data_IF_324474244910
#
_entry.id   IF_324474244910
#
_cell.length_a   1.000
_cell.length_b   1.000
_cell.length_c   1.000
_cell.angle_alpha   90.00
_cell.angle_beta   90.00
_cell.angle_gamma   90.00
#
_symmetry.space_group_name_H-M   'P 1'
#
loop_
_entity.id
_entity.type
_entity.pdbx_description
1 polymer ?
#
# COMPACT_ATOMS: atom_id res chain seq x y z
N UNK A 1 -53.94 42.48 -35.33
CA UNK A 1 -52.51 42.19 -36.10
C UNK A 1 -52.10 41.99 -34.36
N UNK A 2 -51.89 40.28 -33.90
CA UNK A 2 -51.31 39.61 -33.11
C UNK A 2 -50.06 39.37 -33.20
N UNK A 3 -48.94 40.09 -32.85
CA UNK A 3 -47.28 39.23 -33.26
C UNK A 3 -47.10 38.22 -32.51
N UNK A 4 -47.21 37.04 -32.48
CA UNK A 4 -46.85 35.75 -31.26
C UNK A 4 -44.82 35.87 -31.21
N UNK A 5 -44.17 35.97 -30.29
CA UNK A 5 -42.77 36.47 -30.14
C UNK A 5 -42.59 34.91 -29.44
N UNK A 6 -41.87 34.17 -30.90
CA UNK A 6 -41.58 32.89 -30.32
C UNK A 6 -40.07 32.45 -29.86
N UNK A 7 -39.87 32.56 -28.19
CA UNK A 7 -38.53 33.22 -27.55
C UNK A 7 -37.90 31.25 -27.37
N UNK A 8 -36.84 31.38 -28.89
CA UNK A 8 -36.40 29.96 -28.83
C UNK A 8 -34.94 30.29 -27.54
N UNK A 9 -35.30 29.48 -26.85
CA UNK A 9 -34.46 29.25 -25.39
C UNK A 9 -33.55 28.28 -26.14
N UNK A 10 -32.15 28.71 -26.84
CA UNK A 10 -31.43 27.79 -26.94
C UNK A 10 -30.57 26.91 -25.97
N UNK A 11 -31.61 25.99 -25.27
CA UNK A 11 -30.11 25.03 -24.34
C UNK A 11 -29.22 24.74 -24.61
N UNK A 12 -28.09 25.01 -24.11
CA UNK A 12 -26.93 24.46 -24.51
C UNK A 12 -26.20 23.80 -23.64
N UNK A 13 -26.62 22.50 -23.86
CA UNK A 13 -26.27 21.14 -22.79
C UNK A 13 -24.82 21.65 -23.08
N UNK A 14 -24.54 22.21 -21.80
CA UNK A 14 -22.87 22.10 -21.52
C UNK A 14 -22.88 20.69 -21.17
N UNK A 15 -22.14 19.93 -21.75
CA UNK A 15 -21.83 18.46 -22.36
C UNK A 15 -20.32 18.66 -20.80
N UNK A 16 -20.97 17.92 -19.39
CA UNK A 16 -19.86 17.85 -18.38
C UNK A 16 -19.06 16.83 -19.16
N UNK A 17 -18.42 16.93 -20.16
CA UNK A 17 -17.67 16.00 -20.38
C UNK A 17 -16.62 15.56 -18.84
N UNK A 18 -17.56 14.48 -18.02
CA UNK A 18 -17.08 13.83 -16.83
C UNK A 18 -15.87 12.91 -17.74
N UNK A 19 -14.36 14.32 -17.17
CA UNK A 19 -13.42 13.93 -17.43
C UNK A 19 -13.50 12.04 -17.19
N UNK A 20 -12.77 11.16 -17.69
CA UNK A 20 -13.14 9.89 -17.46
C UNK A 20 -12.57 9.66 -16.44
N UNK A 21 -13.23 9.37 -15.12
CA UNK A 21 -12.44 8.92 -13.73
C UNK A 21 -10.78 8.59 -14.23
N UNK A 22 -9.98 9.30 -13.53
CA UNK A 22 -8.32 8.12 -14.38
C UNK A 22 -8.35 7.00 -13.98
N UNK A 23 -8.43 6.13 -14.36
CA UNK A 23 -8.73 4.50 -14.06
C UNK A 23 -7.35 4.13 -12.95
N UNK A 24 -7.99 3.69 -11.88
CA UNK A 24 -6.83 3.46 -10.68
C UNK A 24 -5.67 2.48 -11.59
N UNK A 25 -4.20 4.02 -11.47
CA UNK A 25 -3.37 3.52 -11.81
C UNK A 25 -3.05 2.01 -12.12
N UNK A 26 -3.19 1.30 -10.93
CA UNK A 26 -2.90 0.32 -10.47
C UNK A 26 -4.15 -0.51 -9.15
N UNK A 27 -5.31 -0.89 -10.16
CA UNK A 27 -6.03 -1.71 -9.69
C UNK A 27 -5.30 -2.80 -9.37
N UNK A 28 -5.64 -2.73 -7.49
CA UNK A 28 -5.19 -4.06 -6.66
C UNK A 28 -4.26 -3.44 -5.54
N UNK A 29 -3.53 -2.65 -5.81
CA UNK A 29 -2.20 -2.28 -4.67
C UNK A 29 -2.64 -0.67 -4.20
N UNK A 30 -3.51 -0.06 -5.07
CA UNK A 30 -3.86 1.39 -4.36
C UNK A 30 -4.62 1.33 -3.34
N UNK A 31 -4.51 2.31 -2.39
CA UNK A 31 -5.53 2.57 -1.09
C UNK A 31 -5.95 0.87 -0.69
N UNK A 32 -4.67 -0.06 -0.56
CA UNK A 32 -5.16 -1.31 0.33
C UNK A 32 -4.01 -1.10 1.45
N UNK A 33 -3.57 -0.10 2.03
CA UNK A 33 -2.68 -0.28 3.01
C UNK A 33 -1.58 -0.07 2.83
N UNK A 34 -0.71 -0.80 3.89
CA UNK A 34 1.18 -1.80 3.61
C UNK A 34 0.92 -2.63 2.90
N UNK A 35 1.95 -2.54 2.09
CA UNK A 35 1.98 -3.72 1.26
C UNK A 35 3.30 -4.18 0.98
N UNK A 36 3.57 -5.22 1.47
CA UNK A 36 5.00 -5.65 1.78
C UNK A 36 5.93 -5.97 0.00
N UNK A 37 6.98 -5.91 -0.15
CA UNK A 37 8.13 -5.48 -1.11
C UNK A 37 8.45 -7.31 -0.93
N UNK A 38 8.42 -8.25 -1.91
CA UNK A 38 8.78 -9.14 -2.18
C UNK A 38 10.31 -9.40 -1.84
N UNK A 39 10.81 -10.43 -1.07
CA UNK A 39 12.03 -10.47 -1.55
C UNK A 39 12.72 -11.34 -2.59
N UNK A 40 11.69 -12.59 -2.86
CA UNK A 40 11.87 -13.94 -3.62
C UNK A 40 10.67 -14.01 -5.03
N UNK A 41 9.75 -13.05 -5.09
CA UNK A 41 8.48 -13.02 -6.09
C UNK A 41 8.84 -11.63 -7.22
N UNK A 42 9.21 -10.83 -7.81
CA UNK A 42 9.26 -10.03 -8.38
C UNK A 42 7.84 -9.56 -8.83
N UNK A 43 7.06 -10.45 -8.96
CA UNK A 43 5.71 -10.29 -10.28
C UNK A 43 4.66 -9.83 -8.94
N UNK A 44 4.57 -10.03 -8.05
CA UNK A 44 3.62 -9.30 -7.00
C UNK A 44 3.51 -8.22 -6.95
N UNK A 45 2.31 -7.53 -7.01
CA UNK A 45 1.64 -5.99 -7.25
C UNK A 45 2.94 -5.45 -6.84
N UNK A 46 3.03 -5.33 -5.79
CA UNK A 46 3.74 -3.96 -5.24
C UNK A 46 5.11 -4.01 -5.95
N UNK A 47 5.89 -5.12 -6.43
CA UNK A 47 6.93 -5.05 -6.77
C UNK A 47 7.04 -4.64 -7.91
N UNK A 48 6.15 -5.22 -9.08
CA UNK A 48 5.32 -4.72 -10.18
C UNK A 48 5.23 -3.17 -10.36
N UNK A 49 4.62 -2.86 -9.29
CA UNK A 49 4.09 -1.24 -9.45
C UNK A 49 5.42 -0.34 -9.40
N UNK A 50 6.46 -1.10 -8.02
CA UNK A 50 7.84 -0.01 -8.03
C UNK A 50 8.09 -0.01 -9.13
N UNK A 51 8.43 -1.14 -9.48
CA UNK A 51 9.84 -1.39 -10.76
C UNK A 51 9.23 -0.71 -12.04
N UNK A 52 7.29 -0.91 -12.32
CA UNK A 52 6.59 -0.07 -13.30
C UNK A 52 7.33 1.70 -13.18
N UNK A 53 7.16 2.30 -11.70
CA UNK A 53 7.26 3.78 -11.78
C UNK A 53 8.71 3.89 -11.85
N UNK A 54 9.81 2.67 -11.43
CA UNK A 54 10.88 3.31 -11.16
C UNK A 54 11.69 3.22 -12.68
N UNK A 55 11.23 2.49 -13.76
CA UNK A 55 11.20 3.05 -14.98
C UNK A 55 10.75 3.91 -15.89
N UNK A 56 10.08 4.99 -15.17
CA UNK A 56 9.22 5.99 -15.78
C UNK A 56 9.25 7.11 -15.15
N UNK A 57 10.48 6.80 -13.96
CA UNK A 57 10.87 8.12 -13.06
C UNK A 57 11.93 7.72 -12.81
N UNK A 58 13.34 8.51 -13.14
CA UNK A 58 14.39 9.03 -12.88
C UNK A 58 14.84 8.86 -11.45
N UNK A 59 14.26 9.91 -10.52
CA UNK A 59 14.43 10.48 -9.25
C UNK A 59 14.15 8.88 -8.86
N UNK A 60 12.65 8.27 -8.70
CA UNK A 60 12.50 7.31 -8.20
C UNK A 60 13.64 6.15 -8.29
N UNK A 61 14.30 6.26 -9.17
CA UNK A 61 14.97 4.69 -9.66
C UNK A 61 16.54 5.52 -8.91
N UNK A 62 16.97 6.59 -8.75
CA UNK A 62 18.36 6.82 -8.44
C UNK A 62 17.78 6.56 -6.40
N UNK A 63 16.96 7.02 -6.24
CA UNK A 63 16.63 7.17 -4.90
C UNK A 63 16.54 5.70 -4.50
N UNK A 64 15.92 4.63 -4.70
CA UNK A 64 15.48 3.14 -4.48
C UNK A 64 17.08 2.81 -4.77
N UNK A 65 18.32 3.03 -5.68
CA UNK A 65 19.47 2.39 -6.26
C UNK A 65 20.31 2.98 -5.03
N UNK A 66 20.19 4.21 -4.64
CA UNK A 66 21.35 4.60 -3.37
C UNK A 66 21.02 4.30 -2.10
N UNK A 67 19.13 4.48 -1.60
CA UNK A 67 18.74 3.88 -0.36
C UNK A 67 18.70 2.56 -0.15
N UNK A 68 18.47 1.66 -1.31
CA UNK A 68 17.50 0.07 -0.88
C UNK A 68 16.20 -0.02 -1.44
N UNK A 69 16.33 -0.85 -2.00
CA UNK A 69 14.42 -1.62 -1.83
C UNK A 69 13.77 -1.51 -0.78
N UNK A 70 12.81 -0.39 -0.30
CA UNK A 70 11.89 -0.58 0.48
C UNK A 70 11.52 -1.96 1.02
N UNK A 71 11.09 -2.47 2.37
CA UNK A 71 10.21 -3.35 2.52
C UNK A 71 9.10 -3.62 2.86
N UNK A 72 8.35 -2.52 2.40
CA UNK A 72 7.07 -2.39 2.16
C UNK A 72 6.70 -0.90 1.44
N UNK A 73 5.36 -0.80 0.81
CA UNK A 73 5.23 0.38 0.41
C UNK A 73 3.45 0.61 0.63
N UNK A 74 3.30 1.83 0.87
CA UNK A 74 1.69 2.11 1.04
C UNK A 74 1.32 3.18 -0.02
N UNK A 75 0.14 2.94 -1.21
CA UNK A 75 -0.46 3.51 -2.22
C UNK A 75 -1.70 4.31 -1.92
N UNK A 76 -1.46 6.04 -2.18
CA UNK A 76 -2.43 6.09 -1.97
C UNK A 76 -2.96 7.08 -3.20
N UNK A 77 -3.90 7.08 -3.81
CA UNK A 77 -4.92 7.36 -4.68
C UNK A 77 -5.48 8.50 -4.71
N UNK A 78 -5.26 10.23 -4.49
CA UNK A 78 -6.31 10.62 -4.42
C UNK A 78 -7.18 11.20 -5.98
N UNK A 79 -8.20 11.39 -5.86
CA UNK A 79 -9.09 11.78 -7.20
C UNK A 79 -8.26 12.97 -7.90
N UNK A 80 -7.97 14.08 -7.13
CA UNK A 80 -7.81 15.42 -7.54
C UNK A 80 -6.13 15.68 -6.78
N UNK A 81 -5.45 15.54 -6.23
CA UNK A 81 -4.39 15.28 -5.34
C UNK A 81 -2.90 15.01 -6.30
N UNK A 82 -3.27 13.96 -7.23
CA UNK A 82 -2.63 12.65 -7.28
C UNK A 82 -2.39 11.55 -6.62
N UNK A 83 -1.08 10.98 -6.76
CA UNK A 83 -0.30 9.31 -6.38
C UNK A 83 0.34 9.77 -5.23
N UNK A 84 0.51 9.04 -4.13
CA UNK A 84 1.46 9.47 -2.83
C UNK A 84 2.27 7.80 -2.83
N UNK A 85 3.10 6.98 -2.50
CA UNK A 85 3.62 6.28 -2.24
C UNK A 85 4.64 6.31 -1.31
N UNK A 86 4.23 6.13 -0.06
CA UNK A 86 4.74 5.68 1.49
C UNK A 86 5.88 4.76 1.16
N UNK A 87 7.37 4.78 1.08
CA UNK A 87 8.07 4.02 1.34
C UNK A 87 9.28 3.36 2.59
N UNK A 88 8.40 2.46 3.20
CA UNK A 88 8.99 1.84 4.58
C UNK A 88 10.30 1.48 4.68
N UNK A 89 11.51 1.77 5.85
CA UNK A 89 12.89 1.36 5.79
C UNK A 89 12.46 1.02 7.22
N UNK A 90 11.85 -0.53 7.62
CA UNK A 90 11.82 -0.60 8.79
C UNK A 90 13.14 -0.79 10.03
N UNK A 91 14.36 -0.95 9.20
CA UNK A 91 15.07 -1.21 9.74
C UNK A 91 16.09 -0.27 10.30
N UNK A 92 15.70 1.31 10.04
CA UNK A 92 16.36 2.73 10.06
C UNK A 92 15.32 3.12 11.22
N UNK A 93 13.93 2.57 10.98
CA UNK A 93 12.58 3.02 11.39
C UNK A 93 12.27 4.49 11.25
N UNK A 94 12.65 4.56 9.91
CA UNK A 94 12.10 5.74 9.01
C UNK A 94 10.74 5.37 8.02
N UNK A 95 10.24 6.42 7.52
CA UNK A 95 9.60 6.54 5.77
C UNK A 95 10.03 7.72 5.09
N UNK A 96 9.96 7.29 3.69
CA UNK A 96 9.87 8.62 2.45
C UNK A 96 8.57 8.44 1.89
N UNK A 97 8.17 9.77 1.85
CA UNK A 97 6.50 9.73 0.67
C UNK A 97 7.05 10.32 -0.41
N UNK A 98 7.11 9.49 -1.15
CA UNK A 98 6.95 10.25 -2.99
C UNK A 98 5.84 10.56 -3.06
N UNK A 99 5.83 11.77 -3.78
CA UNK A 99 4.30 12.27 -4.61
C UNK A 99 5.24 12.93 -6.30
N UNK A 100 3.89 12.89 -6.93
CA UNK A 100 3.53 12.68 -8.18
C UNK A 100 2.80 14.40 -8.36
N UNK A 101 3.68 15.50 -9.39
CA UNK A 101 2.96 16.61 -9.04
C UNK A 101 1.61 16.50 -10.26
N UNK A 102 0.16 16.46 -10.27
CA UNK A 102 -0.58 16.41 -11.30
C UNK A 102 -0.48 17.53 -12.55
N UNK A 103 0.34 18.29 -11.86
CA UNK A 103 0.26 19.81 -12.65
C UNK A 103 1.38 19.64 -13.87
N UNK A 104 2.30 19.10 -13.27
CA UNK A 104 3.61 19.07 -14.14
C UNK A 104 3.74 18.28 -15.83
N UNK A 105 2.56 17.43 -15.20
CA UNK A 105 2.44 16.29 -16.22
C UNK A 105 4.12 14.96 -16.45
N UNK A 106 4.18 15.48 -15.24
CA UNK A 106 5.96 14.84 -15.35
C UNK A 106 5.44 13.32 -14.83
N UNK A 107 6.15 12.33 -15.13
CA UNK A 107 6.02 11.03 -14.56
C UNK A 107 6.97 10.57 -13.48
N UNK A 108 7.55 12.22 -12.98
CA UNK A 108 8.56 12.08 -11.72
C UNK A 108 8.06 12.21 -10.82
N UNK A 109 8.80 11.39 -9.83
CA UNK A 109 8.39 11.39 -8.43
C UNK A 109 8.95 12.43 -7.84
N UNK A 110 8.57 13.04 -6.79
CA UNK A 110 9.27 13.77 -5.65
C UNK A 110 9.32 13.09 -4.41
N UNK A 111 10.36 12.99 -4.06
CA UNK A 111 11.09 12.30 -2.85
C UNK A 111 11.21 13.09 -1.63
N UNK A 112 10.16 13.14 -0.88
CA UNK A 112 10.30 14.01 0.67
C UNK A 112 10.46 12.97 1.61
N UNK A 113 11.63 13.53 2.65
CA UNK A 113 11.87 12.89 4.26
C UNK A 113 13.60 12.73 4.66
N UNK A 114 14.09 11.98 5.01
CA UNK A 114 13.39 10.99 5.97
C UNK A 114 11.99 11.47 7.07
N UNK A 115 11.21 10.88 7.70
CA UNK A 115 10.21 10.87 8.55
C UNK A 115 10.13 9.70 9.39
N UNK A 116 10.28 9.72 10.64
CA UNK A 116 9.80 8.60 11.86
C UNK A 116 8.81 7.62 11.36
N UNK A 117 8.75 6.22 11.24
CA UNK A 117 7.83 5.32 11.14
C UNK A 117 7.01 5.64 12.54
N UNK A 118 5.56 5.26 11.75
CA UNK A 118 3.88 6.04 13.14
C UNK A 118 4.65 4.73 13.91
N UNK A 119 4.02 4.57 15.14
CA UNK A 119 4.07 3.44 16.13
C UNK A 119 2.99 2.34 15.35
N UNK A 120 1.75 2.93 15.21
CA UNK A 120 0.51 1.98 14.77
C UNK A 120 1.02 1.33 13.11
N UNK A 121 1.48 2.37 12.07
CA UNK A 121 2.36 1.59 11.54
C UNK A 121 3.56 0.57 11.45
N UNK A 122 4.78 0.65 12.59
CA UNK A 122 5.34 0.11 13.16
C UNK A 122 5.29 -1.35 13.32
N UNK A 123 3.76 -1.33 14.03
CA UNK A 123 2.97 -2.45 14.35
C UNK A 123 2.49 -3.48 13.26
N UNK A 124 1.89 -2.54 12.56
CA UNK A 124 1.38 -2.96 11.48
C UNK A 124 2.75 -4.21 10.66
N UNK A 125 3.81 -3.78 10.25
CA UNK A 125 4.94 -4.11 9.75
C UNK A 125 5.17 -5.38 10.14
N UNK A 126 5.37 -5.41 11.80
CA UNK A 126 5.96 -6.23 12.34
C UNK A 126 5.35 -7.73 12.00
N UNK A 127 4.07 -7.69 11.83
CA UNK A 127 3.42 -9.01 10.81
C UNK A 127 4.25 -9.36 9.56
N UNK A 128 4.58 -8.15 8.77
CA UNK A 128 5.25 -8.25 7.47
C UNK A 128 6.64 -8.51 7.42
N UNK A 129 7.37 -8.18 8.42
CA UNK A 129 8.66 -8.58 8.74
C UNK A 129 9.55 -9.82 9.11
N UNK A 130 8.69 -10.46 10.03
CA UNK A 130 9.04 -11.57 10.94
C UNK A 130 9.78 -12.44 9.48
N UNK A 131 8.56 -12.49 8.82
CA UNK A 131 8.74 -13.16 7.88
C UNK A 131 10.51 -13.52 6.64
N UNK A 132 10.59 -11.93 6.61
CA UNK A 132 11.57 -11.34 5.24
C UNK A 132 12.90 -10.81 6.05
N UNK A 133 13.87 -11.48 5.96
CA UNK A 133 14.86 -10.61 6.40
C UNK A 133 15.95 -10.58 4.86
N UNK A 134 15.57 -11.00 3.88
CA UNK A 134 16.53 -10.41 2.49
C UNK A 134 15.90 -9.43 1.75
N UNK A 135 16.91 -8.80 1.15
CA UNK A 135 16.26 -7.88 -0.20
C UNK A 135 15.57 -8.05 -0.93
N UNK A 136 14.56 -6.89 -1.22
CA UNK A 136 12.98 -7.07 -1.96
C UNK A 136 14.08 -7.50 -3.78
N UNK A 137 13.17 -8.33 -4.14
CA UNK A 137 13.71 -8.18 -5.66
C UNK A 137 12.79 -7.23 -6.73
N UNK A 138 13.43 -6.61 -7.28
CA UNK A 138 12.36 -6.27 -8.47
C UNK A 138 12.85 -6.45 -9.98
N UNK A 139 11.91 -5.78 -11.15
CA UNK A 139 12.28 -6.61 -12.59
C UNK A 139 12.47 -5.48 -12.87
N UNK A 140 13.29 -4.65 -13.46
CA UNK A 140 13.76 -3.76 -13.85
C UNK A 140 14.42 -4.18 -15.35
N UNK A 141 13.84 -3.44 -16.45
CA UNK A 141 14.26 -3.61 -18.00
C UNK A 141 14.29 -5.03 -18.58
N UNK A 142 13.32 -5.75 -18.11
CA UNK A 142 13.17 -7.33 -18.36
C UNK A 142 14.02 -8.41 -17.26
N UNK A 143 15.08 -7.53 -16.05
CA UNK A 143 16.33 -8.26 -15.37
C UNK A 143 15.52 -8.06 -14.02
N UNK A 144 16.12 -9.39 -13.51
CA UNK A 144 15.88 -9.23 -12.00
C UNK A 144 16.96 -8.44 -10.65
N UNK A 145 16.67 -7.61 -10.35
CA UNK A 145 17.90 -6.60 -9.77
C UNK A 145 17.39 -6.21 -8.02
N UNK A 146 18.16 -6.69 -7.38
CA UNK A 146 18.18 -6.21 -5.62
C UNK A 146 18.97 -5.30 -5.14
N UNK A 147 18.42 -3.69 -4.60
CA UNK A 147 19.31 -2.79 -3.88
C UNK A 147 19.51 -3.19 -2.79
N UNK A 148 20.34 -3.53 -2.28
CA UNK A 148 20.87 -3.67 -0.62
C UNK A 148 20.43 -2.22 0.02
N UNK A 149 19.56 -2.63 1.24
CA UNK A 149 19.70 -1.46 2.27
C UNK A 149 21.04 -1.08 2.43
N UNK A 150 21.54 0.30 2.39
CA UNK A 150 22.27 0.84 3.23
C UNK A 150 21.75 1.71 4.77
N UNK A 151 22.51 0.98 5.37
CA UNK A 151 21.64 1.47 6.98
C UNK A 151 22.10 3.00 7.08
N UNK A 152 21.30 4.09 7.43
CA UNK A 152 21.66 5.12 7.54
C UNK A 152 23.27 4.77 8.55
N UNK A 153 23.29 4.15 9.39
CA UNK A 153 24.77 4.03 9.97
C UNK A 153 26.21 3.88 9.51
N UNK A 154 25.47 3.37 7.76
CA UNK A 154 26.93 3.78 7.06
C UNK A 154 27.38 4.71 6.45
N UNK A 155 27.56 5.83 7.89
CA UNK A 155 27.70 7.18 7.71
C UNK A 155 28.18 7.86 6.19
N UNK A 156 27.71 8.68 5.61
CA UNK A 156 28.07 9.01 4.55
C UNK A 156 29.20 9.89 5.08
N UNK A 157 30.71 9.36 4.33
CA UNK A 157 31.66 10.28 4.81
C UNK A 157 31.27 11.77 4.17
N UNK A 158 30.75 12.07 4.69
CA UNK A 158 31.00 13.65 4.45
C UNK A 158 32.37 14.41 4.50
N UNK A 159 32.63 14.04 2.77
CA UNK A 159 34.09 14.72 2.56
C UNK A 159 33.31 15.94 2.62
N UNK A 160 33.73 16.72 3.38
CA UNK A 160 33.55 18.75 3.70
C UNK A 160 33.84 18.87 2.23
N UNK A 161 33.26 18.66 1.19
CA UNK A 161 33.67 19.60 -0.07
C UNK A 161 32.72 21.27 0.59
N UNK A 162 33.46 21.32 1.40
CA UNK A 162 33.44 23.23 1.73
C UNK A 162 34.16 23.58 0.16
N UNK A 163 33.29 23.83 -0.63
CA UNK A 163 33.54 24.44 -1.80
C UNK A 163 35.11 25.28 -1.02
N UNK A 164 36.30 25.35 -1.58
CA UNK A 164 37.52 25.74 -1.02
C UNK A 164 37.02 27.31 -1.63
N UNK A 165 36.64 28.52 -0.60
CA UNK A 165 36.55 29.70 -1.08
C UNK A 165 37.94 29.96 -1.77
N UNK A 166 37.95 30.12 -3.17
CA UNK A 166 39.00 30.97 -3.18
C UNK A 166 39.74 31.92 -2.76
N UNK A 167 41.11 31.60 -2.66
CA UNK A 167 41.71 32.36 -1.29
C UNK A 167 41.75 33.74 -2.00
N UNK A 168 40.71 35.16 -1.82
CA UNK A 168 40.50 36.04 -2.22
C UNK A 168 42.09 36.81 -1.31
N UNK A 169 42.55 36.94 -2.53
CA UNK A 169 44.00 37.83 -2.15
C UNK A 169 43.50 39.28 -1.21
N UNK A 170 43.56 39.97 -0.10
CA UNK A 170 43.21 40.42 0.59
C UNK A 170 43.77 41.92 -0.45
N UNK A 171 43.02 42.73 -1.32
CA UNK A 171 43.27 43.94 -1.95
C UNK A 171 44.91 44.51 -0.71
N UNK A 172 45.56 44.74 -1.40
CA UNK A 172 46.92 45.29 -0.92
C UNK A 172 46.71 46.71 -0.24
N UNK A 173 47.04 46.91 1.04
CA UNK A 173 46.74 47.34 2.62
C UNK A 173 46.97 49.06 2.08
N UNK A 174 46.16 49.56 1.67
CA UNK A 174 45.86 51.25 1.43
C UNK A 174 46.58 51.64 2.57
N UNK A 175 47.98 52.30 2.34
CA UNK A 175 49.12 52.98 3.47
C UNK A 175 48.09 54.04 4.51
N UNK A 176 47.65 53.65 5.87
CA UNK A 176 47.08 54.36 6.54
C UNK A 176 47.84 55.67 6.83
N UNK A 177 46.59 56.58 7.03
CA UNK A 177 46.72 58.08 7.51
C UNK A 177 46.30 57.82 8.85
N UNK A 178 47.44 58.70 9.65
CA UNK A 178 47.67 59.03 11.00
C UNK A 178 46.13 58.61 11.89
N UNK A 179 45.67 57.74 12.72
CA UNK A 179 44.70 58.05 13.78
C UNK A 179 44.88 59.32 14.55
N UNK A 180 43.18 59.73 15.08
CA UNK A 180 42.41 60.83 15.59
C UNK A 180 41.68 59.64 16.85
N UNK A 181 42.30 59.82 17.74
CA UNK A 181 41.49 59.05 19.30
C UNK A 181 40.09 59.78 19.26
N UNK A 182 38.84 59.10 19.63
CA UNK A 182 38.21 59.57 20.33
C UNK A 182 37.04 57.96 21.15
N UNK A 183 37.19 58.50 22.37
CA UNK A 183 36.74 57.35 23.17
C UNK A 183 34.89 57.56 23.36
N UNK A 184 34.23 56.32 23.09
CA UNK A 184 33.10 56.44 24.49
C UNK A 184 32.26 55.34 24.19
N UNK A 185 32.60 54.66 25.82
CA UNK A 185 31.37 54.13 26.44
C UNK A 185 29.85 54.22 25.53
N UNK A 186 29.19 52.66 26.27
CA UNK A 186 29.00 51.90 27.08
C UNK A 186 27.49 51.44 26.95
N UNK A 187 27.54 50.18 27.36
CA UNK A 187 26.43 49.78 28.08
C UNK A 187 25.89 48.08 28.22
N UNK A 188 25.66 47.68 28.95
CA UNK A 188 24.91 46.29 29.12
C UNK A 188 23.89 46.58 28.75
N UNK A 189 22.98 44.69 27.96
CA UNK A 189 22.24 44.50 28.88
C UNK A 189 22.03 43.19 29.20
N UNK A 190 21.19 42.58 29.75
CA UNK A 190 21.11 41.26 30.80
C UNK A 190 19.93 41.10 30.73
N UNK A 191 19.34 40.00 30.15
CA UNK A 191 18.18 38.87 29.74
C UNK A 191 18.21 37.77 30.53
N UNK A 192 17.93 37.01 31.98
CA UNK A 192 17.61 36.29 32.47
C UNK A 192 16.06 35.39 32.47
N UNK A 193 16.38 34.02 31.99
CA UNK A 193 14.55 33.89 32.12
C UNK A 193 14.96 32.26 32.88
N UNK A 194 14.53 32.37 34.11
CA UNK A 194 14.04 31.12 34.95
C UNK A 194 12.96 29.87 33.63
N UNK A 195 13.02 28.32 34.43
CA UNK A 195 11.87 27.97 34.30
C UNK A 195 11.82 27.35 35.94
N UNK A 196 10.69 27.36 35.93
CA UNK A 196 9.79 26.73 37.04
C UNK A 196 9.27 25.29 36.86
N UNK A 197 9.93 24.82 37.79
CA UNK A 197 9.55 23.59 38.29
C UNK A 197 8.02 23.36 38.37
N UNK A 198 7.20 22.29 37.71
CA UNK A 198 5.97 21.37 37.72
C UNK A 198 6.04 20.21 38.27
N UNK A 199 5.06 19.93 39.64
CA UNK A 199 5.57 18.44 39.80
C UNK A 199 4.71 16.91 38.95
N UNK A 200 5.00 16.20 39.46
CA UNK A 200 4.98 15.02 38.82
C UNK A 200 4.52 14.18 39.78
N UNK A 201 3.20 14.12 39.73
CA UNK A 201 1.90 13.67 41.06
C UNK A 201 2.64 11.68 40.53
N UNK A 202 2.93 10.74 41.09
CA UNK A 202 3.11 9.56 41.19
C UNK A 202 1.63 8.88 41.56
N UNK A 203 1.06 8.17 40.97
CA UNK A 203 -0.11 6.88 41.43
C UNK A 203 0.28 6.14 40.85
N UNK A 204 0.08 5.23 41.97
CA UNK A 204 -0.01 3.52 42.14
C UNK A 204 -1.15 3.34 41.05
N UNK A 205 -0.51 2.14 39.92
CA UNK A 205 -1.42 1.04 39.39
C UNK A 205 -1.03 0.02 39.99
N UNK A 206 -1.68 -0.58 40.85
CA UNK A 206 -2.11 -2.41 41.34
C UNK A 206 -1.59 -3.40 40.21
N UNK A 207 -0.56 -4.02 41.02
CA UNK A 207 -0.42 -5.70 40.23
C UNK A 207 -1.84 -5.95 40.72
N UNK A 208 -2.26 -7.19 39.71
CA UNK A 208 -3.41 -8.08 39.52
C UNK A 208 -2.71 -9.58 39.29
N UNK A 209 -2.84 -10.37 40.13
CA UNK A 209 -2.29 -11.39 40.41
C UNK A 209 -2.94 -12.28 39.34
N UNK A 210 -2.46 -12.86 38.39
CA UNK A 210 -2.97 -14.32 37.25
C UNK A 210 -2.16 -15.04 37.81
N UNK A 211 -3.63 -16.05 38.39
CA UNK A 211 -3.81 -17.25 38.91
C UNK A 211 -3.28 -18.24 38.13
N UNK A 212 -2.22 -18.90 38.57
CA UNK A 212 -1.08 -20.27 38.09
C UNK A 212 -2.26 -21.72 38.23
N UNK A 213 -2.87 -21.62 36.92
CA UNK A 213 -3.31 -23.08 36.67
C UNK A 213 -2.53 -24.01 35.97
N UNK A 214 -3.05 -25.23 36.48
CA UNK A 214 -1.95 -26.53 36.89
C UNK A 214 -1.74 -27.36 35.34
N UNK A 215 -0.95 -27.83 35.52
CA UNK A 215 -0.58 -28.20 34.12
C UNK A 215 -0.74 -29.50 33.97
N UNK A 216 -2.17 -29.53 32.73
CA UNK A 216 -2.51 -30.98 32.76
C UNK A 216 -2.06 -31.77 31.04
N UNK A 217 -1.38 -33.06 31.45
CA UNK A 217 -0.80 -33.47 30.93
C UNK A 217 -1.44 -33.94 29.41
N UNK A 218 -1.07 -33.64 28.08
CA UNK A 218 -1.12 -33.95 27.01
C UNK A 218 -0.64 -35.17 26.73
N UNK A 219 -1.28 -36.24 26.09
CA UNK A 219 -0.87 -37.52 25.45
C UNK A 219 -0.37 -37.47 24.74
N UNK A 220 0.99 -37.84 24.42
CA UNK A 220 1.97 -38.18 23.38
C UNK A 220 0.71 -38.83 21.83
N UNK A 221 0.49 -38.24 21.13
CA UNK A 221 0.11 -38.80 19.85
C UNK A 221 0.84 -38.77 19.04
N UNK A 222 0.92 -40.61 18.47
CA UNK A 222 1.88 -40.64 17.76
C UNK A 222 1.26 -40.83 16.24
N UNK A 223 1.92 -39.59 15.62
CA UNK A 223 1.99 -39.45 14.20
C UNK A 223 1.64 -40.16 12.97
N UNK A 224 0.45 -40.67 12.52
CA UNK A 224 0.75 -41.86 11.63
C UNK A 224 1.29 -41.67 10.28
N UNK A 225 2.50 -42.81 9.95
CA UNK A 225 3.08 -42.56 8.97
C UNK A 225 2.38 -43.06 7.52
N UNK A 226 2.32 -42.07 7.17
CA UNK A 226 0.89 -42.22 5.65
C UNK A 226 2.29 -41.90 4.09
N UNK A 227 2.94 -43.74 4.34
CA UNK A 227 3.28 -44.41 3.04
C UNK A 227 2.80 -44.10 1.76
N UNK A 228 2.81 -42.96 1.55
CA UNK A 228 2.19 -42.15 0.19
C UNK A 228 2.75 -43.45 -0.96
N UNK A 229 1.79 -43.51 -1.37
CA UNK A 229 2.31 -44.52 -2.30
C UNK A 229 2.27 -44.27 -3.65
N UNK A 230 3.92 -44.41 -3.89
CA UNK A 230 4.94 -44.07 -4.91
C UNK A 230 4.15 -44.55 -5.87
N UNK A 231 3.19 -44.11 -7.20
CA UNK A 231 3.43 -44.68 -8.29
C UNK A 231 4.52 -44.74 -9.34
N UNK A 232 5.14 -45.91 -9.29
CA UNK A 232 5.86 -45.84 -10.87
C UNK A 232 6.09 -45.72 -11.89
N UNK A 233 6.40 -44.32 -12.14
CA UNK A 233 6.66 -44.24 -13.77
C UNK A 233 6.90 -42.83 -13.96
N UNK A 234 6.05 -41.88 -13.07
CA UNK A 234 6.32 -40.34 -13.35
C UNK A 234 7.30 -39.59 -13.28
N UNK A 235 8.75 -39.70 -13.89
CA UNK A 235 9.61 -38.89 -14.21
C UNK A 235 8.72 -37.39 -13.90
N UNK A 236 9.10 -36.51 -13.57
CA UNK A 236 8.71 -35.10 -13.40
C UNK A 236 9.17 -34.73 -14.87
N UNK A 237 8.42 -34.14 -15.54
CA UNK A 237 8.63 -33.23 -17.09
C UNK A 237 9.73 -32.41 -16.92
N UNK A 238 11.08 -32.54 -17.34
CA UNK A 238 11.73 -31.52 -17.70
C UNK A 238 11.51 -30.00 -17.76
N UNK A 239 10.36 -29.89 -17.79
CA UNK A 239 9.90 -28.51 -18.65
C UNK A 239 10.32 -27.07 -18.74
N UNK A 240 10.80 -26.60 -19.68
CA UNK A 240 11.05 -24.94 -19.23
C UNK A 240 9.93 -24.48 -18.62
N UNK A 241 10.08 -24.10 -17.49
CA UNK A 241 9.56 -23.59 -16.64
C UNK A 241 8.73 -21.81 -17.42
N UNK A 242 7.79 -22.06 -17.89
CA UNK A 242 6.60 -21.16 -18.33
C UNK A 242 6.02 -20.47 -17.43
N UNK A 243 6.34 -19.18 -17.10
CA UNK A 243 5.70 -18.25 -15.93
C UNK A 243 4.77 -18.11 -16.42
N UNK A 244 3.37 -18.57 -15.51
CA UNK A 244 2.12 -18.13 -15.10
C UNK A 244 1.58 -16.67 -16.04
N UNK A 245 0.87 -17.19 -16.58
CA UNK A 245 0.39 -15.95 -17.21
C UNK A 245 -0.38 -14.73 -16.07
N UNK A 246 -0.87 -13.89 -16.69
CA UNK A 246 -1.94 -12.81 -16.13
C UNK A 246 -2.95 -13.33 -15.10
N UNK A 247 -3.91 -13.76 -15.80
CA UNK A 247 -4.60 -14.44 -14.90
C UNK A 247 -4.62 -15.63 -14.50
N UNK A 248 -3.72 -16.06 -14.77
CA UNK A 248 -3.16 -17.36 -13.40
C UNK A 248 -2.75 -17.01 -12.21
N UNK A 249 -2.05 -15.65 -12.12
CA UNK A 249 -1.51 -15.22 -11.07
C UNK A 249 -2.62 -14.17 -10.64
N UNK A 250 -3.65 -13.68 -11.52
CA UNK A 250 -5.04 -13.36 -10.52
C UNK A 250 -5.47 -14.60 -9.76
N UNK A 251 -5.48 -15.87 -10.09
CA UNK A 251 -5.91 -16.88 -9.70
C UNK A 251 -5.58 -17.11 -8.37
N UNK A 252 -4.17 -17.22 -8.85
CA UNK A 252 -3.66 -17.71 -7.39
C UNK A 252 -3.62 -16.53 -6.53
N UNK A 253 -3.60 -15.42 -6.50
CA UNK A 253 -3.63 -14.43 -5.85
C UNK A 253 -4.98 -14.41 -5.53
N UNK A 254 -5.84 -14.78 -5.99
CA UNK A 254 -7.17 -14.59 -5.26
C UNK A 254 -7.80 -15.91 -4.48
N UNK A 255 -6.78 -16.65 -3.76
CA UNK A 255 -7.04 -17.17 -2.93
C UNK A 255 -7.65 -17.27 -1.69
N UNK A 256 -9.84 -17.55 -1.90
CA UNK A 256 -10.39 -17.23 -1.38
C UNK A 256 -11.16 -15.70 -1.42
N UNK A 257 -10.94 -15.14 -1.95
CA UNK A 257 -11.48 -13.58 -2.47
C UNK A 257 -12.57 -14.30 -3.69
N UNK A 258 -14.19 -13.82 -3.70
CA UNK A 258 -15.13 -13.79 -4.93
C UNK A 258 -14.45 -12.88 -6.14
N UNK A 259 -14.98 -13.81 -7.36
CA UNK A 259 -14.70 -12.77 -8.50
C UNK A 259 -15.14 -11.34 -8.70
N UNK A 260 -14.36 -10.40 -9.38
CA UNK A 260 -15.78 -9.13 -9.16
C UNK A 260 -15.61 -8.52 -11.20
N UNK A 261 -16.54 -7.90 -10.89
CA UNK A 261 -17.60 -7.17 -12.38
C UNK A 261 -16.18 -6.01 -12.08
N UNK A 262 -16.12 -4.97 -13.37
CA UNK A 262 -16.23 -3.90 -13.76
C UNK A 262 -16.05 -2.86 -12.93
N UNK A 263 -17.42 -3.21 -13.20
CA UNK A 263 -18.39 -1.78 -11.47
C UNK A 263 -17.83 -2.31 -10.11
N UNK A 264 -17.30 -3.37 -9.63
CA UNK A 264 -16.44 -3.69 -8.21
C UNK A 264 -17.45 -4.72 -7.65
N UNK A 265 -18.63 -5.14 -8.52
CA UNK A 265 -19.78 -5.92 -7.97
C UNK A 265 -19.35 -7.24 -7.69
N UNK A 266 -19.42 -8.16 -6.82
CA UNK A 266 -19.30 -9.60 -6.89
C UNK A 266 -19.80 -10.50 -7.54
N UNK A 267 -19.14 -11.29 -8.27
CA UNK A 267 -19.64 -12.25 -8.87
C UNK A 267 -19.42 -13.78 -8.29
N UNK A 268 -20.24 -14.22 -7.97
CA UNK A 268 -20.49 -15.55 -7.16
C UNK A 268 -21.09 -16.99 -8.68
N UNK A 269 -20.08 -17.79 -8.96
CA UNK A 269 -20.57 -18.91 -9.36
C UNK A 269 -21.20 -19.95 -8.63
N UNK A 270 -22.26 -20.17 -9.12
CA UNK A 270 -23.12 -21.63 -8.65
C UNK A 270 -22.32 -22.86 -8.91
N UNK A 271 -21.91 -23.35 -7.31
CA UNK A 271 -21.66 -24.52 -7.75
C UNK A 271 -22.03 -25.68 -7.02
N UNK A 272 -23.24 -25.92 -6.98
CA UNK A 272 -24.31 -26.90 -6.72
C UNK A 272 -25.57 -26.20 -7.62
N UNK A 273 -26.49 -27.28 -7.90
CA UNK A 273 -28.29 -27.13 -8.07
C UNK A 273 -29.12 -26.91 -6.98
N UNK A 274 -28.20 -27.33 -5.72
CA UNK A 274 -29.62 -27.05 -4.75
C UNK A 274 -29.11 -25.67 -3.64
N UNK A 275 -27.98 -24.91 -4.45
CA UNK A 275 -27.82 -23.60 -3.79
C UNK A 275 -28.84 -22.92 -4.29
N UNK A 276 -29.75 -21.99 -3.19
CA UNK A 276 -30.34 -21.07 -3.03
C UNK A 276 -29.89 -19.07 -3.05
N UNK A 277 -30.89 -18.40 -3.48
CA UNK A 277 -30.27 -16.87 -3.28
C UNK A 277 -29.99 -16.39 -1.83
N UNK A 278 -30.69 -17.06 -1.26
CA UNK A 278 -31.24 -16.58 0.40
C UNK A 278 -29.51 -17.06 1.05
N UNK A 279 -28.50 -18.31 0.46
CA UNK A 279 -27.90 -18.95 0.98
C UNK A 279 -26.42 -17.88 0.38
N UNK A 280 -26.66 -17.55 -1.10
CA UNK A 280 -25.85 -16.54 -1.49
C UNK A 280 -25.78 -15.09 -0.56
N UNK A 281 -27.29 -15.28 -0.45
CA UNK A 281 -27.20 -13.70 0.25
C UNK A 281 -27.14 -13.81 1.84
N UNK A 282 -27.08 -14.51 2.15
CA UNK A 282 -26.42 -14.88 3.66
C UNK A 282 -25.56 -14.55 3.35
N UNK A 283 -24.72 -15.25 2.81
CA UNK A 283 -23.01 -15.40 3.02
C UNK A 283 -22.12 -14.08 2.26
N UNK A 284 -22.87 -12.98 1.45
CA UNK A 284 -22.03 -11.99 0.90
C UNK A 284 -22.84 -10.64 1.98
N UNK A 285 -23.58 -10.69 2.21
CA UNK A 285 -24.18 -9.34 2.84
C UNK A 285 -24.62 -9.57 4.43
N UNK A 286 -24.60 -10.74 4.97
CA UNK A 286 -24.83 -10.95 6.25
C UNK A 286 -26.46 -11.18 6.59
N UNK A 287 -27.32 -11.24 5.61
CA UNK A 287 -28.94 -11.42 5.72
C UNK A 287 -29.56 -11.49 4.51
N UNK A 288 -30.14 -12.67 5.01
CA UNK A 288 -31.05 -13.87 3.61
C UNK A 288 -31.84 -12.63 2.90
N UNK A 289 -32.42 -11.42 3.50
CA UNK A 289 -33.55 -11.27 3.17
C UNK A 289 -33.14 -9.93 1.78
N UNK A 290 -32.07 -9.89 1.62
CA UNK A 290 -31.26 -9.15 0.36
C UNK A 290 -31.44 -10.04 -0.74
N UNK A 291 -31.42 -11.10 -0.77
CA UNK A 291 -32.11 -12.24 -1.85
C UNK A 291 -32.74 -11.60 -2.83
N UNK A 292 -34.06 -11.02 -2.62
CA UNK A 292 -34.47 -10.37 -3.40
C UNK A 292 -34.00 -9.03 -4.04
N UNK A 293 -33.02 -8.66 -3.98
CA UNK A 293 -32.37 -7.47 -4.10
C UNK A 293 -31.44 -7.58 -5.36
N UNK A 294 -30.39 -9.32 -4.87
CA UNK A 294 -29.73 -9.95 -5.97
C UNK A 294 -30.57 -10.53 -7.10
N UNK A 295 -31.90 -10.93 -6.76
CA UNK A 295 -32.60 -11.35 -7.79
C UNK A 295 -32.94 -10.50 -8.86
N UNK A 296 -33.63 -8.79 -7.93
CA UNK A 296 -33.57 -7.95 -8.90
C UNK A 296 -32.27 -7.56 -10.08
N UNK A 297 -31.22 -7.27 -9.15
CA UNK A 297 -29.91 -7.13 -10.09
C UNK A 297 -29.47 -8.13 -10.74
N UNK A 298 -30.26 -9.45 -11.20
CA UNK A 298 -29.61 -10.98 -12.26
C UNK A 298 -30.80 -10.76 -12.53
N UNK A 299 -31.83 -9.89 -12.90
CA UNK A 299 -33.51 -10.26 -13.52
C UNK A 299 -34.17 -11.63 -13.55
N UNK A 300 -33.61 -12.38 -12.23
CA UNK A 300 -33.67 -13.55 -12.03
C UNK A 300 -35.16 -13.48 -11.16
N UNK A 301 -35.99 -14.58 -11.36
CA UNK A 301 -37.10 -14.60 -10.24
C UNK A 301 -36.59 -15.07 -8.94
N UNK A 302 -37.17 -15.20 -7.39
CA UNK A 302 -36.73 -15.40 -5.95
C UNK A 302 -36.90 -16.65 -6.10
N UNK A 303 -37.24 -17.34 -6.85
CA UNK A 303 -37.88 -18.46 -6.33
C UNK A 303 -37.75 -19.76 -7.33
N UNK A 304 -36.41 -18.86 -8.37
CA UNK A 304 -36.29 -19.89 -9.03
C UNK A 304 -34.98 -20.90 -8.89
N UNK A 305 -35.16 -22.13 -8.74
CA UNK A 305 -33.97 -23.00 -8.58
C UNK A 305 -32.48 -22.02 -9.27
N UNK A 306 -31.45 -22.24 -8.94
CA UNK A 306 -30.30 -21.89 -9.75
C UNK A 306 -29.27 -22.58 -10.25
N UNK A 307 -29.15 -22.93 -10.87
CA UNK A 307 -28.13 -24.17 -11.67
C UNK A 307 -26.86 -23.81 -11.82
N UNK A 308 -26.29 -24.94 -11.53
CA UNK A 308 -24.43 -25.05 -11.39
C UNK A 308 -23.77 -24.28 -12.54
N UNK A 309 -22.90 -23.48 -12.49
CA UNK A 309 -22.00 -22.64 -13.48
C UNK A 309 -22.64 -21.36 -13.22
N UNK A 310 -23.97 -20.97 -12.92
CA UNK A 310 -24.37 -19.93 -12.70
C UNK A 310 -24.39 -18.74 -12.45
N UNK A 311 -24.13 -17.74 -13.19
CA UNK A 311 -23.03 -16.28 -12.82
C UNK A 311 -23.86 -15.56 -12.24
N UNK A 312 -24.18 -14.93 -10.34
CA UNK A 312 -24.72 -14.23 -9.76
C UNK A 312 -24.02 -12.83 -9.72
N UNK A 313 -24.35 -11.77 -9.74
CA UNK A 313 -23.92 -10.70 -9.16
C UNK A 313 -24.50 -9.89 -7.97
N UNK A 314 -23.79 -9.63 -6.84
CA UNK A 314 -23.77 -9.49 -5.56
C UNK A 314 -23.38 -7.66 -6.02
N UNK A 315 -24.27 -6.99 -5.86
CA UNK A 315 -24.12 -4.99 -5.54
C UNK A 315 -23.15 -5.20 -4.63
N UNK A 316 -22.15 -4.41 -4.83
CA UNK A 316 -21.23 -4.10 -3.96
C UNK A 316 -21.79 -2.90 -2.85
N UNK A 317 -22.77 -2.36 -2.70
CA UNK A 317 -23.20 -1.46 -2.11
C UNK A 317 -24.30 -2.36 -0.46
N UNK A 318 -24.19 -3.76 -1.16
CA UNK A 318 -24.87 -4.32 -0.12
C UNK A 318 -24.01 -5.51 0.52
N UNK A 319 -22.95 -5.74 -0.56
CA UNK A 319 -21.83 -7.28 0.24
C UNK A 319 -21.57 -6.40 1.84
N UNK A 320 -21.21 -7.60 2.44
CA UNK A 320 -20.30 -7.07 3.94
C UNK A 320 -19.00 -8.14 4.00
N UNK A 321 -19.54 -9.48 3.27
CA UNK A 321 -18.34 -9.93 3.08
C UNK A 321 -17.48 -10.54 1.48
N UNK A 322 -16.12 -10.10 1.49
CA UNK A 322 -15.72 -9.89 -0.20
C UNK A 322 -15.33 -11.58 -0.23
N UNK A 323 -15.13 -12.54 0.38
CA UNK A 323 -14.80 -13.73 0.53
C UNK A 323 -15.42 -14.67 -0.63
N UNK A 324 -14.66 -15.70 -1.32
CA UNK A 324 -15.46 -16.57 -2.01
C UNK A 324 -16.31 -17.29 -0.80
N UNK A 325 -17.85 -17.70 -1.34
CA UNK A 325 -18.00 -18.47 -0.81
C UNK A 325 -17.81 -20.16 -0.50
N UNK A 326 -17.50 -20.11 0.33
CA UNK A 326 -16.78 -21.88 0.72
C UNK A 326 -17.85 -23.00 0.39
N UNK A 327 -17.36 -24.03 -0.49
CA UNK A 327 -18.12 -25.65 -0.96
C UNK A 327 -19.45 -25.39 0.49
N UNK A 328 -18.29 -25.49 1.80
CA UNK A 328 -18.78 -26.06 3.31
C UNK A 328 -19.92 -25.00 3.55
N UNK A 329 -20.60 -24.45 3.47
CA UNK A 329 -21.24 -23.39 3.95
C UNK A 329 -22.98 -23.76 3.74
N UNK A 330 -22.92 -24.84 3.23
CA UNK A 330 -24.67 -25.36 2.91
C UNK A 330 -25.24 -26.21 3.75
N UNK A 331 -24.31 -26.35 5.14
CA UNK A 331 -24.82 -27.22 6.24
C UNK A 331 -26.19 -26.18 7.58
N UNK A 332 -26.63 -25.25 6.93
CA UNK A 332 -27.09 -24.45 8.23
C UNK A 332 -28.44 -24.04 7.29
#
# INVERSE_FOLDING_TARGET
>A
KSGKVVVLISLTLLGCTMAPSRAHLYPGVGNRGIVAVSPTNPYISSNLFLSNEMERSYNLKNFVRTRGTPKAIRIVERPFDGSEVVLFYPEDNIIYTAERDPKLGSLEWMIKGPYPISVTDLKLMRHIMFERSETPVLRMEGRQVRYASRSSSSEMEYTDIVPRVPKIHPPAKPKEPKKIVTKSETKKEQIEAKPSEVNKTEKESKESKINKVEDEKTPTEEKPTIVEPRLPGMTAPSGKWVPLNTDQQAILMSLGYAERAQNGDIIHTVDFDDQNLAAIAKWYTGDSANASKIALANKIADDKPLTKGQRITVPLAIATNIQAMSSDFHLE
#
